data_IF_968576898124
#
_entry.id   IF_968576898124
#
_cell.length_a   1.000
_cell.length_b   1.000
_cell.length_c   1.000
_cell.angle_alpha   90.00
_cell.angle_beta   90.00
_cell.angle_gamma   90.00
#
_symmetry.space_group_name_H-M   'P 1'
#
loop_
_entity.id
_entity.type
_entity.pdbx_description
1 polymer ?
#
# COMPACT_ATOMS: atom_id res chain seq x y z
N UNK A 1 10.76 -8.42 -13.53
CA UNK A 1 10.25 -7.06 -13.98
C UNK A 1 8.66 -6.87 -14.42
N UNK A 2 8.65 -7.76 -15.48
CA UNK A 2 7.30 -8.13 -16.43
C UNK A 2 6.53 -8.33 -15.39
N UNK A 3 6.26 -9.23 -14.37
CA UNK A 3 5.39 -9.41 -13.09
C UNK A 3 4.85 -8.21 -12.64
N UNK A 4 6.06 -7.34 -12.30
CA UNK A 4 5.72 -6.06 -11.58
C UNK A 4 5.01 -4.93 -12.02
N UNK A 5 5.51 -4.91 -13.78
CA UNK A 5 4.33 -4.23 -14.67
C UNK A 5 2.86 -4.12 -14.58
N UNK A 6 2.71 -5.79 -14.63
CA UNK A 6 1.56 -6.12 -14.95
C UNK A 6 0.18 -5.87 -13.61
N UNK A 7 1.00 -6.05 -12.09
CA UNK A 7 0.15 -5.25 -11.29
C UNK A 7 0.02 -4.50 -11.40
N UNK A 8 1.12 -3.49 -11.48
CA UNK A 8 1.19 -1.62 -11.63
C UNK A 8 0.04 -1.39 -12.69
N UNK A 9 -0.26 -2.19 -13.97
CA UNK A 9 -1.45 -2.14 -14.86
C UNK A 9 -2.52 -2.32 -14.13
N UNK A 10 -2.79 -3.33 -13.79
CA UNK A 10 -3.96 -3.68 -13.17
C UNK A 10 -4.85 -3.20 -12.12
N UNK A 11 -3.64 -3.03 -11.23
CA UNK A 11 -3.92 -2.12 -9.96
C UNK A 11 -4.52 -0.52 -10.21
N UNK A 12 -3.69 0.03 -11.12
CA UNK A 12 -4.39 1.49 -11.60
C UNK A 12 -5.67 1.22 -12.44
N UNK A 13 -5.81 0.70 -13.48
CA UNK A 13 -6.60 0.16 -14.02
C UNK A 13 -8.16 0.03 -13.12
N UNK A 14 -8.15 -1.02 -12.12
CA UNK A 14 -9.11 -0.78 -11.07
C UNK A 14 -8.85 0.19 -10.02
N UNK A 15 -8.10 1.00 -9.62
CA UNK A 15 -8.12 2.29 -9.21
C UNK A 15 -9.11 3.33 -10.12
N UNK A 16 -8.94 3.55 -11.99
CA UNK A 16 -9.25 4.67 -12.28
C UNK A 16 -10.66 4.00 -12.85
N UNK A 17 -11.24 3.24 -12.71
CA UNK A 17 -12.24 2.09 -12.95
C UNK A 17 -12.99 3.18 -11.68
N UNK A 18 -12.84 2.46 -10.20
CA UNK A 18 -14.02 3.17 -9.54
C UNK A 18 -14.08 4.66 -9.50
N UNK A 19 -13.04 5.33 -10.17
CA UNK A 19 -13.03 6.53 -9.84
C UNK A 19 -13.94 7.27 -10.87
N UNK A 20 -13.55 7.14 -11.94
CA UNK A 20 -14.45 7.36 -12.84
C UNK A 20 -16.04 7.33 -13.12
N UNK A 21 -16.24 5.80 -12.81
CA UNK A 21 -17.45 4.89 -12.97
C UNK A 21 -18.51 5.53 -11.53
N UNK A 22 -17.65 5.50 -10.53
CA UNK A 22 -18.22 5.82 -9.25
C UNK A 22 -17.96 7.00 -8.07
N UNK A 23 -16.91 6.83 -8.10
CA UNK A 23 -16.69 8.13 -6.96
C UNK A 23 -16.75 9.76 -7.79
N UNK A 24 -16.14 9.90 -8.61
CA UNK A 24 -16.15 11.32 -9.91
C UNK A 24 -17.73 11.18 -9.72
N UNK A 25 -18.41 10.61 -10.59
CA UNK A 25 -20.23 11.20 -10.68
C UNK A 25 -20.81 11.14 -9.31
N UNK A 26 -20.30 10.75 -8.30
CA UNK A 26 -21.03 11.25 -6.68
C UNK A 26 -20.76 12.29 -5.82
N UNK A 27 -19.33 13.28 -7.07
CA UNK A 27 -18.68 14.40 -6.60
C UNK A 27 -18.09 13.92 -4.96
N UNK A 28 -16.99 12.43 -5.10
CA UNK A 28 -16.42 12.42 -4.01
C UNK A 28 -14.99 12.43 -4.29
N UNK A 29 -14.79 12.89 -3.13
CA UNK A 29 -13.35 13.43 -3.32
C UNK A 29 -12.78 11.91 -2.52
N UNK A 30 -10.98 12.23 -3.14
CA UNK A 30 -10.31 11.30 -2.40
C UNK A 30 -8.92 11.61 -1.28
N UNK A 31 -8.39 10.91 -0.89
CA UNK A 31 -7.40 11.81 -0.04
C UNK A 31 -6.16 11.91 -0.66
N UNK A 32 -5.33 12.83 -0.12
CA UNK A 32 -4.12 12.93 -0.31
C UNK A 32 -3.91 13.86 -2.05
N UNK A 33 -3.00 13.49 -2.45
CA UNK A 33 -2.74 14.58 -3.85
C UNK A 33 -3.65 14.01 -5.17
N UNK A 34 -4.38 12.79 -4.80
CA UNK A 34 -5.65 12.27 -5.65
C UNK A 34 -6.82 13.85 -5.32
N UNK A 35 -6.91 13.81 -3.90
CA UNK A 35 -8.14 14.65 -3.71
C UNK A 35 -7.89 16.28 -4.18
N UNK A 36 -6.64 16.64 -3.95
CA UNK A 36 -5.61 17.59 -4.10
C UNK A 36 -6.10 17.98 -6.25
N UNK A 37 -5.92 16.95 -6.67
CA UNK A 37 -5.68 16.82 -8.22
C UNK A 37 -7.63 16.99 -8.33
N UNK A 38 -8.07 16.40 -7.76
CA UNK A 38 -9.87 16.61 -8.46
C UNK A 38 -10.17 18.23 -7.81
N UNK A 39 -9.76 19.03 -6.73
CA UNK A 39 -10.07 20.43 -6.27
C UNK A 39 -9.79 21.03 -7.22
N UNK A 40 -8.52 20.80 -7.89
CA UNK A 40 -7.81 21.86 -9.19
C UNK A 40 -8.58 21.34 -10.37
N UNK A 41 -9.04 20.22 -10.71
CA UNK A 41 -9.68 19.76 -11.81
C UNK A 41 -11.29 20.54 -11.92
N UNK A 42 -12.23 20.50 -10.68
CA UNK A 42 -13.17 21.64 -10.27
C UNK A 42 -13.07 22.81 -10.33
N UNK A 43 -12.36 23.53 -10.28
CA UNK A 43 -11.93 25.03 -9.84
C UNK A 43 -11.60 25.51 -11.59
N UNK A 44 -10.65 24.64 -12.45
CA UNK A 44 -10.76 24.63 -14.00
C UNK A 44 -11.80 24.41 -14.66
N UNK A 45 -12.79 23.20 -14.32
CA UNK A 45 -13.83 23.21 -15.32
C UNK A 45 -15.11 23.95 -14.62
N UNK A 46 -15.18 24.22 -13.43
CA UNK A 46 -16.53 24.63 -13.17
C UNK A 46 -16.29 26.00 -12.80
N UNK A 47 -14.89 26.75 -12.27
CA UNK A 47 -15.39 28.12 -11.75
C UNK A 47 -14.40 28.77 -13.05
N UNK A 48 -13.21 28.34 -13.78
CA UNK A 48 -12.49 29.35 -15.07
C UNK A 48 -13.33 28.39 -15.98
N UNK A 49 -14.45 27.53 -16.06
CA UNK A 49 -14.83 27.46 -17.59
C UNK A 49 -13.84 27.31 -18.99
N UNK A 50 -12.89 26.31 -18.02
CA UNK A 50 -11.67 25.59 -19.39
C UNK A 50 -12.55 24.47 -19.66
N UNK A 51 -12.82 23.65 -20.81
CA UNK A 51 -13.75 22.93 -21.12
C UNK A 51 -12.59 21.77 -21.24
N UNK A 52 -12.84 20.44 -20.97
CA UNK A 52 -11.91 19.46 -21.33
C UNK A 52 -11.17 19.29 -22.89
N UNK A 53 -10.13 18.98 -22.98
CA UNK A 53 -9.99 18.74 -24.31
C UNK A 53 -10.84 17.19 -24.61
N UNK A 54 -11.40 17.11 -25.69
CA UNK A 54 -12.22 16.07 -26.25
C UNK A 54 -11.21 14.36 -26.07
N UNK A 55 -11.61 14.04 -25.24
CA UNK A 55 -11.41 12.41 -24.92
C UNK A 55 -10.39 12.32 -23.91
N UNK A 56 -9.89 13.58 -23.35
CA UNK A 56 -9.11 13.54 -22.31
C UNK A 56 -9.60 14.27 -20.95
N UNK A 57 -10.14 13.67 -19.83
CA UNK A 57 -9.96 14.32 -18.36
C UNK A 57 -9.17 15.47 -17.96
N UNK A 58 -9.09 16.41 -17.74
CA UNK A 58 -8.06 17.12 -16.85
C UNK A 58 -7.91 17.03 -15.63
N UNK A 59 -8.37 15.61 -14.26
CA UNK A 59 -7.76 15.35 -13.56
C UNK A 59 -6.86 14.50 -13.30
N UNK A 60 -6.87 13.30 -15.00
CA UNK A 60 -5.53 12.70 -14.93
C UNK A 60 -4.52 12.97 -15.63
N UNK A 61 -4.46 14.47 -16.36
CA UNK A 61 -3.16 15.73 -16.64
C UNK A 61 -2.94 16.46 -14.98
N UNK A 62 -3.66 16.61 -13.91
CA UNK A 62 -3.29 17.59 -12.78
C UNK A 62 -2.60 16.66 -12.54
N UNK A 63 -3.14 15.38 -11.71
CA UNK A 63 -2.86 14.65 -11.32
C UNK A 63 -0.56 14.23 -11.60
N UNK A 64 -0.63 14.03 -13.00
CA UNK A 64 0.62 13.67 -13.26
C UNK A 64 1.13 14.91 -12.75
N UNK A 65 0.96 15.82 -13.32
CA UNK A 65 1.58 17.51 -13.17
C UNK A 65 2.19 17.55 -11.65
N UNK A 66 0.74 16.43 -10.70
CA UNK A 66 1.23 17.07 -9.44
C UNK A 66 2.43 16.20 -8.68
N UNK A 67 2.26 15.13 -9.32
CA UNK A 67 3.02 14.31 -8.92
C UNK A 67 4.64 13.38 -9.30
N UNK A 68 4.89 14.36 -10.51
CA UNK A 68 5.98 14.18 -11.38
C UNK A 68 6.90 14.90 -10.55
N UNK A 69 6.64 16.79 -10.55
CA UNK A 69 7.40 17.45 -9.79
C UNK A 69 7.94 16.72 -8.27
N UNK A 70 7.14 16.34 -7.61
CA UNK A 70 7.49 16.27 -6.20
C UNK A 70 8.52 14.68 -6.25
N UNK A 71 8.23 13.94 -7.63
CA UNK A 71 9.22 12.29 -7.53
C UNK A 71 10.18 13.08 -8.01
N UNK A 72 10.63 13.67 -8.69
CA UNK A 72 11.97 14.14 -9.36
C UNK A 72 12.92 14.80 -8.08
N UNK A 73 11.90 16.24 -7.22
CA UNK A 73 12.43 16.35 -5.72
C UNK A 73 13.25 15.10 -4.84
N UNK A 74 12.12 14.41 -4.73
CA UNK A 74 12.12 12.80 -4.15
C UNK A 74 13.23 12.17 -4.42
N UNK A 75 14.17 11.86 -5.62
CA UNK A 75 14.67 11.11 -6.54
C UNK A 75 15.86 10.58 -5.69
N UNK A 76 16.37 11.84 -4.86
CA UNK A 76 17.79 11.33 -4.07
C UNK A 76 17.71 10.44 -3.32
N UNK A 77 16.80 10.41 -2.60
CA UNK A 77 15.73 9.74 -1.49
C UNK A 77 15.38 8.54 -1.21
N UNK A 78 14.96 7.95 -2.88
CA UNK A 78 13.85 6.95 -3.11
C UNK A 78 15.37 6.36 -3.68
N UNK A 79 14.69 4.62 -3.82
CA UNK A 79 15.67 3.13 -4.54
C UNK A 79 15.23 3.59 -5.64
N UNK A 80 16.14 3.54 -6.94
CA UNK A 80 16.50 3.65 -8.07
C UNK A 80 14.86 2.35 -8.85
N UNK A 81 15.13 1.36 -8.33
CA UNK A 81 13.87 0.17 -8.64
C UNK A 81 12.60 0.95 -8.16
N UNK A 82 12.22 1.38 -6.92
CA UNK A 82 10.84 1.87 -6.53
C UNK A 82 10.85 3.43 -7.22
N UNK A 83 11.61 4.16 -7.24
CA UNK A 83 11.34 5.37 -8.19
C UNK A 83 10.82 5.17 -9.26
N UNK A 84 11.41 4.25 -10.25
CA UNK A 84 11.08 4.11 -11.71
C UNK A 84 9.90 3.71 -11.49
N UNK A 85 9.40 2.57 -10.78
CA UNK A 85 8.36 2.18 -10.62
C UNK A 85 6.94 2.75 -10.30
N UNK A 86 7.47 3.75 -9.67
CA UNK A 86 6.51 5.10 -8.93
C UNK A 86 6.11 5.67 -9.98
N UNK A 87 7.46 6.12 -11.15
CA UNK A 87 6.81 6.82 -12.41
C UNK A 87 5.56 6.55 -12.98
N UNK A 88 6.25 5.05 -13.41
CA UNK A 88 5.65 4.40 -14.33
C UNK A 88 4.33 3.75 -13.97
N UNK A 89 4.08 3.91 -12.37
CA UNK A 89 2.77 3.73 -11.89
C UNK A 89 2.08 5.06 -12.00
N UNK A 90 2.31 6.31 -11.94
CA UNK A 90 1.41 7.93 -11.53
C UNK A 90 1.40 7.38 -13.27
N UNK A 91 2.36 7.59 -14.20
CA UNK A 91 1.99 7.82 -15.40
C UNK A 91 1.07 6.82 -15.95
N UNK A 92 0.68 5.82 -15.43
CA UNK A 92 -0.36 4.60 -15.91
C UNK A 92 -1.48 4.63 -15.63
N UNK A 93 -1.73 5.28 -14.13
CA UNK A 93 -2.77 5.80 -13.45
C UNK A 93 -3.66 6.94 -14.23
N UNK A 94 -2.80 8.03 -14.06
CA UNK A 94 -2.93 9.43 -15.15
C UNK A 94 -3.85 9.12 -16.41
N UNK A 95 -3.22 8.23 -17.38
CA UNK A 95 -3.51 7.99 -18.61
C UNK A 95 -4.52 7.11 -18.35
N UNK A 96 -5.10 6.29 -17.65
CA UNK A 96 -6.17 5.92 -17.39
C UNK A 96 -7.73 6.74 -17.01
N UNK A 97 -7.05 7.18 -15.81
CA UNK A 97 -8.16 8.23 -15.24
C UNK A 97 -8.64 9.43 -17.26
N UNK A 98 -7.80 9.57 -17.24
CA UNK A 98 -7.90 10.54 -18.64
C UNK A 98 -8.36 10.19 -19.77
N UNK A 99 -8.28 9.09 -19.82
CA UNK A 99 -8.84 8.59 -21.25
C UNK A 99 -10.06 7.38 -21.17
N UNK A 100 -10.46 7.57 -19.62
CA UNK A 100 -11.69 6.56 -19.34
C UNK A 100 -12.54 7.66 -19.38
N UNK A 101 -13.48 7.18 -19.44
CA UNK A 101 -14.97 8.13 -19.75
C UNK A 101 -15.27 8.29 -18.19
N UNK A 102 -15.87 9.42 -18.00
CA UNK A 102 -16.51 9.91 -15.89
C UNK A 102 -17.85 10.26 -17.10
N UNK A 103 -18.91 9.49 -16.37
CA UNK A 103 -20.23 9.52 -16.94
C UNK A 103 -20.92 10.30 -15.75
N UNK A 104 -21.78 10.94 -16.50
CA UNK A 104 -22.39 11.69 -15.82
C UNK A 104 -23.45 11.41 -14.34
N UNK A 105 -23.85 9.90 -13.95
CA UNK A 105 -24.14 9.43 -13.24
C UNK A 105 -23.54 7.90 -12.71
N UNK A 106 -23.07 7.53 -11.55
CA UNK A 106 -22.66 6.27 -11.02
C UNK A 106 -23.31 5.36 -11.22
N UNK A 107 -22.40 4.29 -12.42
CA UNK A 107 -23.25 2.98 -12.03
C UNK A 107 -23.78 2.21 -11.12
N UNK A 108 -23.50 2.68 -9.78
CA UNK A 108 -24.61 2.30 -8.68
C UNK A 108 -25.56 3.08 -8.10
N UNK A 109 -26.32 3.18 -8.32
CA UNK A 109 -27.27 4.54 -7.72
C UNK A 109 -27.32 4.72 -6.29
N UNK A 110 -26.93 3.56 -4.97
CA UNK A 110 -26.64 4.12 -4.02
C UNK A 110 -25.67 4.35 -3.70
N UNK A 111 -25.26 6.23 -2.74
CA UNK A 111 -24.07 6.15 -2.76
C UNK A 111 -23.38 5.25 -1.46
N UNK A 112 -23.96 4.62 -0.81
CA UNK A 112 -23.39 4.14 0.25
C UNK A 112 -22.90 2.68 -0.23
N UNK A 113 -23.39 1.85 -1.16
CA UNK A 113 -22.76 0.82 -1.97
C UNK A 113 -21.72 1.10 -2.74
N UNK A 114 -21.98 2.46 -3.57
CA UNK A 114 -20.93 2.44 -4.33
C UNK A 114 -19.69 3.16 -3.54
N UNK A 115 -19.55 3.73 -2.42
CA UNK A 115 -18.03 3.90 -1.70
C UNK A 115 -17.88 2.52 -1.59
N UNK A 116 -18.38 2.03 -0.43
CA UNK A 116 -18.40 0.90 -0.10
C UNK A 116 -17.55 0.03 -1.54
N UNK A 117 -17.51 -0.29 -2.63
CA UNK A 117 -17.76 -1.01 -3.75
C UNK A 117 -16.29 -0.33 -4.57
N UNK A 118 -16.37 1.41 -4.41
CA UNK A 118 -15.49 1.70 -5.14
C UNK A 118 -13.83 1.83 -4.05
N UNK A 119 -14.28 2.01 -2.76
CA UNK A 119 -13.63 1.65 -1.76
C UNK A 119 -12.55 0.19 -2.13
N UNK A 120 -13.68 -0.86 -1.52
CA UNK A 120 -13.08 -2.17 -1.88
C UNK A 120 -12.30 -2.37 -3.20
N UNK A 121 -12.51 -1.95 -4.33
CA UNK A 121 -12.20 -2.02 -5.78
C UNK A 121 -10.95 -1.51 -5.72
N UNK A 122 -10.96 -0.40 -5.73
CA UNK A 122 -9.51 0.91 -5.56
C UNK A 122 -8.73 0.61 -4.49
N UNK A 123 -8.89 0.01 -3.37
CA UNK A 123 -8.10 -0.37 -2.39
C UNK A 123 -7.26 -1.74 -2.85
N UNK A 124 -8.22 -2.43 -3.19
CA UNK A 124 -7.46 -3.66 -3.79
C UNK A 124 -6.52 -3.68 -4.87
N UNK A 125 -6.63 -2.43 -5.90
CA UNK A 125 -5.88 -1.97 -6.92
C UNK A 125 -4.52 -1.21 -6.51
N UNK A 126 -4.73 -0.60 -5.19
CA UNK A 126 -3.50 0.43 -4.59
C UNK A 126 -2.53 -0.91 -4.15
N UNK A 127 -3.36 -1.53 -3.32
CA UNK A 127 -2.65 -2.48 -2.58
C UNK A 127 -1.70 -3.33 -3.65
N UNK A 128 -2.12 -3.63 -4.59
CA UNK A 128 -1.33 -4.77 -6.18
C UNK A 128 0.14 -3.20 -6.40
N UNK A 129 -0.53 -2.51 -6.33
CA UNK A 129 0.62 -1.52 -6.60
C UNK A 129 1.66 -1.02 -5.90
N UNK A 130 1.21 -0.95 -4.45
CA UNK A 130 2.35 -1.09 -3.22
C UNK A 130 2.72 -2.48 -3.04
N UNK A 131 2.28 -3.62 -3.55
CA UNK A 131 2.67 -4.69 -3.72
C UNK A 131 3.81 -5.66 -4.37
N UNK A 132 3.70 -4.39 -5.17
CA UNK A 132 4.82 -4.74 -6.56
C UNK A 132 6.14 -3.67 -6.63
N UNK A 133 6.07 -2.80 -5.27
CA UNK A 133 7.27 -2.36 -5.01
C UNK A 133 7.42 -0.53 -5.93
N UNK A 134 5.87 -0.20 -6.15
CA UNK A 134 5.84 1.56 -6.32
C UNK A 134 4.57 1.97 -5.74
N UNK A 135 4.79 3.48 -5.59
CA UNK A 135 3.71 4.22 -5.40
C UNK A 135 2.89 4.37 -5.61
N UNK A 136 1.61 5.05 -5.63
CA UNK A 136 0.45 5.38 -6.03
C UNK A 136 0.56 7.05 -5.83
N UNK A 137 1.05 7.86 -5.64
CA UNK A 137 1.50 9.21 -5.42
C UNK A 137 2.60 9.72 -4.71
N UNK A 138 2.75 10.71 -4.76
CA UNK A 138 3.97 11.69 -4.25
C UNK A 138 3.95 11.82 -3.16
N UNK A 139 2.57 12.04 -2.76
CA UNK A 139 2.46 12.79 -0.99
C UNK A 139 2.82 11.41 -0.32
N UNK A 140 3.44 10.23 0.04
CA UNK A 140 4.12 9.59 0.38
C UNK A 140 5.71 9.58 0.31
N UNK A 141 6.11 10.35 -0.88
CA UNK A 141 7.62 10.94 -1.25
C UNK A 141 7.62 11.60 -0.02
N UNK A 142 6.93 13.36 -0.40
CA UNK A 142 6.83 14.25 0.23
C UNK A 142 7.23 14.11 1.92
N UNK A 143 5.98 12.94 2.36
CA UNK A 143 5.76 12.93 3.88
C UNK A 143 7.12 11.96 3.95
N UNK A 144 7.85 11.04 3.56
CA UNK A 144 9.18 10.51 3.78
C UNK A 144 10.06 11.41 3.76
N UNK A 145 10.56 12.55 3.02
CA UNK A 145 11.02 13.36 3.08
C UNK A 145 11.33 14.34 4.52
N UNK A 146 10.09 14.30 4.49
CA UNK A 146 9.98 15.67 5.94
C UNK A 146 10.38 14.80 6.87
N UNK A 147 9.39 13.75 6.92
CA UNK A 147 9.78 13.05 8.42
C UNK A 147 11.36 12.57 8.60
N UNK A 148 12.16 12.78 7.40
CA UNK A 148 13.85 12.79 7.54
C UNK A 148 14.42 14.20 7.99
N UNK A 149 13.77 15.33 7.93
CA UNK A 149 13.98 16.58 7.76
C UNK A 149 13.94 17.09 8.92
N UNK A 150 12.25 16.93 10.04
CA UNK A 150 11.77 17.15 11.06
C UNK A 150 11.35 16.23 11.72
N UNK A 151 12.10 16.30 13.31
CA UNK A 151 11.48 15.51 13.78
C UNK A 151 10.30 15.99 14.65
N UNK A 152 9.83 14.70 14.26
CA UNK A 152 7.90 14.89 15.14
C UNK A 152 7.19 15.17 14.49
N UNK A 153 7.55 15.34 12.86
CA UNK A 153 6.85 15.31 12.35
C UNK A 153 6.49 13.69 10.96
N UNK A 154 5.31 13.33 10.79
CA UNK A 154 5.20 12.20 10.50
C UNK A 154 4.29 12.12 9.05
N UNK A 155 4.72 11.37 7.82
CA UNK A 155 4.13 11.12 6.71
C UNK A 155 2.31 11.04 6.92
N UNK A 156 1.75 10.50 7.90
CA UNK A 156 0.52 10.19 8.69
C UNK A 156 -0.09 12.04 8.70
N UNK A 157 0.97 12.55 9.55
CA UNK A 157 0.28 13.89 9.93
C UNK A 157 0.25 14.91 8.74
N UNK A 158 1.14 14.62 7.97
CA UNK A 158 0.63 15.26 7.15
C UNK A 158 -0.40 15.16 6.24
N UNK A 159 -0.51 13.70 6.02
CA UNK A 159 -1.59 13.32 5.26
C UNK A 159 -3.26 13.91 5.57
N UNK A 160 -2.98 13.81 7.02
CA UNK A 160 -4.14 14.08 7.99
C UNK A 160 -4.52 15.39 7.45
N UNK A 161 -3.36 16.82 7.54
CA UNK A 161 -4.03 17.91 7.32
C UNK A 161 -4.76 18.13 5.92
N UNK A 162 -3.76 17.57 4.48
CA UNK A 162 -4.13 17.54 3.64
C UNK A 162 -5.67 17.38 3.56
N UNK A 163 -5.64 15.74 4.08
CA UNK A 163 -7.39 15.92 3.83
C UNK A 163 -8.44 16.50 4.64
N UNK A 164 -7.64 16.98 5.75
CA UNK A 164 -9.23 17.81 6.72
C UNK A 164 -9.01 19.10 5.25
N UNK A 165 -8.39 19.50 4.96
CA UNK A 165 -8.23 20.81 4.01
C UNK A 165 -9.28 20.46 2.95
N UNK A 166 -9.29 19.09 2.09
CA UNK A 166 -9.92 18.70 1.12
C UNK A 166 -11.36 18.23 1.54
N UNK A 167 -11.98 18.00 2.30
CA UNK A 167 -12.81 17.57 2.99
C UNK A 167 -13.73 18.78 3.54
N UNK A 168 -12.89 19.79 3.96
CA UNK A 168 -13.69 20.86 4.66
C UNK A 168 -14.11 21.74 2.93
N UNK A 169 -12.88 21.78 2.06
CA UNK A 169 -13.75 22.37 1.00
C UNK A 169 -14.65 21.12 0.32
N UNK A 170 -14.75 20.24 0.15
CA UNK A 170 -15.77 19.37 -0.40
C UNK A 170 -16.88 19.82 0.36
N UNK A 171 -16.84 19.55 1.91
CA UNK A 171 -18.10 19.65 2.41
C UNK A 171 -18.75 21.43 2.30
N UNK A 172 -18.27 22.62 1.64
CA UNK A 172 -18.81 23.82 1.65
C UNK A 172 -18.97 24.00 0.48
N UNK A 173 -18.35 22.99 -0.72
CA UNK A 173 -19.01 23.41 -2.22
C UNK A 173 -19.92 22.00 -2.76
N UNK A 174 -20.10 21.00 -1.68
CA UNK A 174 -21.08 20.52 -2.02
C UNK A 174 -21.63 19.90 -1.48
N UNK A 175 -21.58 20.07 0.15
CA UNK A 175 -22.54 20.12 0.90
C UNK A 175 -21.72 18.79 1.98
N UNK A 176 -22.34 18.23 3.52
CA UNK A 176 -21.32 18.10 4.09
C UNK A 176 -21.64 16.75 4.20
N UNK A 177 -22.75 15.68 3.56
CA UNK A 177 -23.37 14.45 2.97
C UNK A 177 -22.18 13.79 2.50
N UNK A 178 -21.35 14.64 1.29
CA UNK A 178 -20.52 14.58 -0.14
C UNK A 178 -19.41 14.43 1.08
N UNK A 179 -18.94 15.28 2.44
CA UNK A 179 -17.84 15.08 2.57
C UNK A 179 -17.68 13.84 3.62
N UNK A 180 -19.14 13.57 4.12
CA UNK A 180 -19.29 12.59 5.05
C UNK A 180 -18.34 11.10 4.62
N UNK A 181 -18.93 10.98 3.00
CA UNK A 181 -19.22 9.85 1.73
C UNK A 181 -18.42 9.97 1.70
N UNK A 182 -17.02 10.98 1.17
CA UNK A 182 -15.75 10.91 0.91
C UNK A 182 -14.87 10.46 2.29
N UNK A 183 -15.09 10.82 3.28
CA UNK A 183 -14.38 10.15 4.44
C UNK A 183 -14.61 8.35 4.17
N UNK A 184 -15.53 8.27 4.35
CA UNK A 184 -16.39 6.58 4.74
C UNK A 184 -15.70 5.81 3.03
N UNK A 185 -15.48 6.66 1.83
CA UNK A 185 -14.91 6.13 0.92
C UNK A 185 -13.30 5.88 1.53
N UNK A 186 -12.31 7.20 1.61
CA UNK A 186 -11.42 6.76 1.93
C UNK A 186 -10.79 6.18 3.15
N UNK A 187 -11.68 5.84 4.17
CA UNK A 187 -11.48 4.44 5.51
C UNK A 187 -11.57 3.16 4.54
N UNK A 188 -12.44 2.69 3.52
CA UNK A 188 -13.15 1.63 3.45
C UNK A 188 -11.37 1.24 2.43
N UNK A 189 -11.17 2.27 1.23
CA UNK A 189 -10.08 2.18 0.77
C UNK A 189 -8.91 2.13 1.07
N UNK A 190 -8.23 2.36 2.28
CA UNK A 190 -7.49 2.67 3.47
C UNK A 190 -7.23 0.99 4.08
N UNK A 191 -8.63 0.51 4.19
CA UNK A 191 -8.25 -1.01 4.29
C UNK A 191 -8.24 -2.04 4.08
N UNK A 192 -9.09 -1.87 2.69
CA UNK A 192 -8.71 -2.70 1.82
C UNK A 192 -7.51 -2.61 1.18
N UNK A 193 -6.73 -1.45 0.89
CA UNK A 193 -5.12 -1.37 0.77
C UNK A 193 -4.19 -2.48 1.89
N UNK A 194 -4.39 -1.86 2.86
CA UNK A 194 -3.75 -2.49 3.96
C UNK A 194 -4.14 -3.72 4.01
N UNK A 195 -5.21 -4.73 3.51
CA UNK A 195 -5.20 -6.20 3.68
C UNK A 195 -4.61 -7.04 2.29
N UNK A 196 -4.61 -6.00 1.57
CA UNK A 196 -3.84 -6.32 0.19
C UNK A 196 -2.23 -6.28 0.17
N UNK A 197 -1.96 -5.09 0.88
CA UNK A 197 -0.21 -4.68 0.92
C UNK A 197 0.25 -5.68 1.81
N UNK A 198 0.70 -6.55 1.46
CA UNK A 198 1.52 -7.99 1.54
C UNK A 198 3.28 -7.05 2.48
N UNK A 199 3.55 -6.21 1.92
CA UNK A 199 5.11 -5.78 1.86
C UNK A 199 5.74 -5.68 3.42
N UNK A 200 5.00 -5.26 4.42
CA UNK A 200 5.51 -5.23 6.10
C UNK A 200 5.56 -6.08 6.73
N UNK A 201 4.60 -7.20 6.86
CA UNK A 201 4.46 -7.98 7.84
C UNK A 201 5.68 -9.23 8.18
N UNK A 202 6.37 -8.77 9.40
CA UNK A 202 7.30 -9.96 9.86
C UNK A 202 6.57 -10.51 10.64
N UNK A 203 7.28 -11.83 10.47
CA UNK A 203 6.67 -13.39 11.01
C UNK A 203 7.54 -13.65 12.13
N UNK A 204 7.45 -14.18 12.88
CA UNK A 204 8.54 -14.85 13.65
C UNK A 204 7.93 -16.12 13.91
N UNK A 205 8.63 -17.19 13.37
CA UNK A 205 8.72 -18.80 13.47
C UNK A 205 9.32 -19.13 14.70
N UNK A 206 8.70 -19.87 15.75
CA UNK A 206 9.66 -20.68 16.62
C UNK A 206 9.13 -21.80 16.38
N UNK A 207 10.02 -22.51 16.82
CA UNK A 207 10.21 -23.76 16.33
C UNK A 207 10.77 -24.82 17.86
N UNK A 208 9.80 -25.89 18.16
CA UNK A 208 9.97 -26.67 18.76
C UNK A 208 10.49 -27.99 18.71
N UNK A 209 11.83 -28.02 18.87
CA UNK A 209 12.25 -29.65 18.59
C UNK A 209 13.29 -30.20 20.08
N UNK A 210 13.40 -31.42 19.38
CA UNK A 210 14.54 -32.38 20.26
C UNK A 210 15.38 -32.51 19.69
N UNK A 211 15.62 -32.56 18.64
CA UNK A 211 16.86 -32.44 17.31
C UNK A 211 17.70 -31.81 18.05
N UNK A 212 18.55 -31.36 18.56
CA UNK A 212 19.85 -30.31 19.19
C UNK A 212 20.68 -30.14 17.72
N UNK A 213 20.93 -30.64 16.74
CA UNK A 213 21.86 -30.57 15.43
C UNK A 213 20.79 -29.68 14.34
N UNK A 214 19.81 -29.72 14.45
CA UNK A 214 18.96 -29.08 13.36
C UNK A 214 19.43 -27.38 13.35
N UNK A 215 19.87 -27.24 14.30
CA UNK A 215 19.97 -25.47 14.03
C UNK A 215 21.00 -25.30 13.33
N UNK A 216 22.13 -26.12 13.00
CA UNK A 216 22.90 -25.88 12.01
C UNK A 216 23.20 -26.27 10.43
N UNK A 217 22.01 -26.91 10.44
CA UNK A 217 21.32 -27.13 8.88
C UNK A 217 20.56 -26.11 8.20
N UNK A 218 19.65 -25.57 9.59
CA UNK A 218 18.73 -24.49 9.44
C UNK A 218 19.38 -23.33 9.01
N UNK A 219 21.01 -22.64 9.49
CA UNK A 219 21.15 -21.59 9.16
C UNK A 219 22.10 -22.17 7.52
N UNK A 220 22.32 -22.83 7.52
CA UNK A 220 22.78 -23.16 6.22
C UNK A 220 21.47 -23.08 4.70
N UNK A 221 20.43 -23.76 5.22
CA UNK A 221 19.19 -23.47 4.23
C UNK A 221 18.62 -22.57 4.09
N UNK A 222 18.38 -21.69 5.03
CA UNK A 222 17.58 -20.55 5.33
C UNK A 222 18.09 -19.17 5.20
N UNK A 223 19.56 -18.87 4.69
CA UNK A 223 20.21 -17.75 5.11
C UNK A 223 19.67 -16.29 5.85
N UNK A 224 19.36 -17.18 7.13
CA UNK A 224 18.88 -15.91 7.79
C UNK A 224 19.26 -16.19 9.35
N UNK A 225 19.45 -14.90 10.08
CA UNK A 225 19.94 -15.05 11.25
C UNK A 225 18.62 -15.74 12.27
N UNK A 226 19.14 -16.83 12.97
CA UNK A 226 18.56 -17.88 13.75
C UNK A 226 19.28 -17.86 15.10
N UNK A 227 18.05 -17.86 16.16
CA UNK A 227 18.63 -17.43 17.48
C UNK A 227 17.93 -18.71 18.40
N UNK A 228 18.69 -19.20 18.97
CA UNK A 228 18.19 -20.73 19.84
C UNK A 228 18.35 -20.97 20.99
N UNK A 229 17.76 -21.50 22.12
CA UNK A 229 17.77 -21.57 23.54
C UNK A 229 17.45 -23.34 24.04
N UNK A 230 18.06 -23.46 25.08
CA UNK A 230 17.49 -24.41 25.96
C UNK A 230 16.07 -24.37 26.77
N UNK A 231 14.99 -25.22 26.45
CA UNK A 231 14.40 -24.92 26.97
C UNK A 231 13.82 -26.73 27.73
N UNK A 232 12.61 -26.97 28.63
CA UNK A 232 12.44 -27.77 29.07
C UNK A 232 11.04 -27.87 29.50
N UNK A 233 10.29 -28.87 28.82
CA UNK A 233 9.21 -29.23 28.76
C UNK A 233 8.52 -29.71 30.46
N UNK A 234 7.61 -28.59 30.61
CA UNK A 234 7.42 -28.34 31.96
C UNK A 234 6.45 -29.72 32.49
N UNK A 235 5.64 -30.56 31.29
CA UNK A 235 5.05 -31.74 31.73
C UNK A 235 5.71 -32.73 31.33
N UNK A 236 6.61 -32.72 30.55
CA UNK A 236 7.15 -33.66 29.77
C UNK A 236 8.71 -34.18 30.59
N UNK A 237 8.99 -33.11 31.50
CA UNK A 237 10.56 -33.13 31.65
C UNK A 237 11.65 -32.99 31.26
N UNK A 238 11.48 -33.25 29.79
CA UNK A 238 12.47 -33.41 28.97
C UNK A 238 12.82 -32.00 28.14
N UNK A 239 13.98 -32.69 27.85
CA UNK A 239 14.92 -31.11 27.07
C UNK A 239 14.41 -30.86 25.56
N UNK A 240 14.03 -29.49 25.49
CA UNK A 240 13.75 -28.97 23.82
C UNK A 240 14.46 -27.94 23.06
N UNK A 241 15.10 -27.91 22.48
CA UNK A 241 15.61 -26.78 21.66
C UNK A 241 14.78 -25.91 21.44
N UNK A 242 14.32 -24.40 21.39
CA UNK A 242 13.82 -23.80 20.84
C UNK A 242 14.25 -22.66 19.93
N UNK A 243 13.93 -22.88 18.72
CA UNK A 243 14.57 -22.07 17.59
C UNK A 243 13.73 -20.80 17.11
N UNK A 244 14.20 -19.71 17.23
CA UNK A 244 13.64 -18.56 16.91
C UNK A 244 13.75 -17.90 15.32
N UNK A 245 13.55 -17.62 14.29
CA UNK A 245 13.41 -16.95 13.41
C UNK A 245 12.40 -15.83 13.09
N UNK A 246 12.94 -14.90 11.92
CA UNK A 246 12.36 -13.50 11.70
C UNK A 246 11.99 -13.94 10.21
N UNK A 247 11.06 -13.51 9.73
CA UNK A 247 10.91 -13.39 7.82
C UNK A 247 10.20 -12.82 7.95
N UNK A 248 9.72 -12.38 6.41
CA UNK A 248 8.85 -11.89 5.84
C UNK A 248 7.61 -12.83 5.38
N UNK A 249 6.52 -12.26 5.63
CA UNK A 249 5.10 -12.89 5.75
C UNK A 249 5.18 -14.00 4.06
N UNK A 250 5.82 -13.38 3.25
CA UNK A 250 5.83 -14.48 2.05
C UNK A 250 7.09 -15.27 1.92
N UNK A 251 7.84 -15.43 2.98
CA UNK A 251 8.91 -16.37 3.03
C UNK A 251 8.41 -17.35 4.19
N UNK A 252 7.20 -17.14 4.60
CA UNK A 252 6.79 -18.20 5.91
C UNK A 252 6.46 -19.88 5.61
N UNK A 253 6.06 -19.75 4.39
CA UNK A 253 5.58 -20.83 3.72
C UNK A 253 6.67 -21.93 3.51
N UNK A 254 7.71 -20.87 2.57
CA UNK A 254 8.74 -21.42 2.27
C UNK A 254 10.09 -22.05 3.66
N UNK A 255 9.84 -21.21 4.72
CA UNK A 255 10.34 -21.32 5.88
C UNK A 255 9.96 -22.65 6.74
N UNK A 256 8.60 -22.82 6.57
CA UNK A 256 8.19 -23.94 7.55
C UNK A 256 8.46 -24.79 6.87
N UNK A 257 8.15 -25.18 5.63
CA UNK A 257 8.37 -26.20 4.97
C UNK A 257 10.32 -27.06 5.20
N UNK A 258 10.94 -26.16 5.24
CA UNK A 258 12.65 -25.98 5.19
C UNK A 258 12.22 -26.88 6.87
N UNK A 259 11.84 -26.03 7.92
CA UNK A 259 11.95 -26.56 9.13
C UNK A 259 11.19 -27.88 9.44
N UNK A 260 9.93 -28.13 8.29
CA UNK A 260 9.34 -29.73 8.64
C UNK A 260 10.45 -30.61 7.72
N UNK A 261 11.33 -29.92 7.26
CA UNK A 261 12.29 -31.35 5.93
C UNK A 261 13.59 -31.63 7.21
N UNK A 262 13.24 -30.64 7.72
CA UNK A 262 15.05 -30.75 9.07
C UNK A 262 14.35 -31.75 10.33
N UNK A 263 12.95 -31.66 10.48
CA UNK A 263 12.33 -32.03 11.76
C UNK A 263 10.98 -31.74 11.69
N UNK A 264 10.55 -33.24 11.10
CA UNK A 264 9.07 -33.44 10.67
C UNK A 264 7.87 -33.51 11.75
N UNK A 265 8.59 -33.77 12.99
CA UNK A 265 8.35 -33.89 14.38
C UNK A 265 7.95 -32.67 15.16
N UNK A 266 8.57 -31.30 14.42
CA UNK A 266 9.02 -30.78 15.56
C UNK A 266 7.42 -29.68 15.98
N UNK A 267 6.93 -28.82 16.68
CA UNK A 267 6.21 -28.35 16.51
C UNK A 267 6.52 -26.59 16.63
N UNK A 268 5.53 -26.35 15.83
CA UNK A 268 5.88 -24.62 15.08
C UNK A 268 4.84 -23.78 14.95
N UNK A 269 5.29 -22.62 15.94
CA UNK A 269 4.24 -21.85 16.26
C UNK A 269 4.46 -20.67 15.23
N UNK A 270 4.05 -19.18 14.49
CA UNK A 270 3.74 -18.79 13.67
C UNK A 270 3.08 -17.35 14.40
N UNK A 271 3.77 -16.46 14.97
CA UNK A 271 3.17 -15.29 14.87
C UNK A 271 3.95 -14.24 14.37
N UNK A 272 2.67 -13.27 14.01
CA UNK A 272 3.08 -11.34 13.11
C UNK A 272 3.78 -10.46 14.34
N UNK A 273 4.50 -9.82 13.89
CA UNK A 273 5.21 -8.93 14.65
C UNK A 273 4.79 -7.63 14.24
N UNK A 274 4.93 -6.95 15.27
CA UNK A 274 4.00 -5.11 14.57
C UNK A 274 5.61 -4.48 13.72
N UNK A 275 6.68 -4.48 14.57
CA UNK A 275 7.86 -3.96 14.70
C UNK A 275 8.79 -4.59 14.94
N UNK A 276 9.79 -4.67 13.67
CA UNK A 276 11.15 -5.16 13.87
C UNK A 276 12.11 -3.24 13.86
N UNK A 277 13.31 -3.34 15.04
CA UNK A 277 14.49 -2.61 15.04
C UNK A 277 15.61 -3.27 15.06
N UNK A 278 16.30 -2.95 14.26
CA UNK A 278 17.71 -3.13 13.97
C UNK A 278 17.78 -4.04 12.45
N UNK A 279 19.28 -4.34 12.17
CA UNK A 279 19.36 -4.69 11.00
C UNK A 279 19.29 -6.02 10.69
N UNK A 280 18.10 -5.98 10.01
CA UNK A 280 17.20 -6.98 8.99
C UNK A 280 17.57 -6.72 7.70
N UNK A 281 17.83 -7.76 6.96
CA UNK A 281 18.30 -8.04 5.33
C UNK A 281 17.28 -8.49 5.35
N UNK A 282 16.34 -8.03 4.04
CA UNK A 282 15.21 -8.30 2.86
C UNK A 282 15.72 -9.27 2.18
N UNK A 283 16.12 -9.64 2.35
CA UNK A 283 16.77 -10.71 0.60
C UNK A 283 16.75 -12.13 1.27
N UNK A 284 15.98 -12.94 0.55
CA UNK A 284 15.37 -13.97 0.34
C UNK A 284 16.13 -13.97 -1.26
N UNK A 285 17.40 -13.79 -1.50
CA UNK A 285 17.33 -13.64 -3.19
C UNK A 285 18.94 -14.75 -3.40
N UNK A 286 18.77 -15.90 -4.39
CA UNK A 286 19.47 -15.77 -4.97
C UNK A 286 18.51 -17.12 -5.74
#
# INVERSE_FOLDING_TARGET
MGKQIVMICIGNAMLAVSMNFIITPFNLYCSGAMGVAQLIAVLIEDILHIPSIPGVEWLGIIYWGINIPVLLFGAKSLGKKFFIRTIISITVLSLFIGVLPVYSSSIIENEVMGCIAAGVFGGIGVGLVLTSGAGCGAGDVVGMILSSTKPGFSVGTMNMIINICIYTICALAYGIENAVYSIFYAGILSWAMDKYHKQNHYIQILMYTKDFDVTRDLSLKLDRGITYWQAKGAYTDTETQVVSIIVTKHEVDKAVEILRECDPHAFISVFEIEKVHGTFDKHFSK
#
